data_IF_334837126808
#
_entry.id   IF_334837126808
#
_cell.length_a   1.000
_cell.length_b   1.000
_cell.length_c   1.000
_cell.angle_alpha   90.00
_cell.angle_beta   90.00
_cell.angle_gamma   90.00
#
_symmetry.space_group_name_H-M   'P 1'
#
loop_
_entity.id
_entity.type
_entity.pdbx_description
1 polymer ?
#
# COMPACT_ATOMS: atom_id res chain seq x y z
N UNK A 1 -19.08 -9.43 6.61
CA UNK A 1 -19.99 -8.14 6.81
C UNK A 1 -19.67 -7.64 8.13
N UNK A 2 -19.32 -8.21 8.88
CA UNK A 2 -19.66 -7.58 10.76
C UNK A 2 -18.86 -6.25 11.10
N UNK A 3 -18.03 -5.51 10.59
CA UNK A 3 -17.20 -4.69 10.74
C UNK A 3 -17.52 -3.32 9.44
N UNK A 4 -17.29 -3.54 8.77
CA UNK A 4 -18.24 -3.18 7.60
C UNK A 4 -19.26 -1.63 7.85
N UNK A 5 -20.29 -3.07 8.75
CA UNK A 5 -21.82 -2.44 9.13
C UNK A 5 -21.27 -1.95 10.36
N UNK A 6 -20.71 -2.42 11.49
CA UNK A 6 -20.38 -2.02 12.43
C UNK A 6 -19.82 -0.61 12.44
N UNK A 7 -19.17 -0.52 11.53
CA UNK A 7 -18.30 0.74 11.47
C UNK A 7 -18.88 1.69 10.56
N UNK A 8 -20.02 1.60 10.56
CA UNK A 8 -20.36 2.87 8.85
C UNK A 8 -19.33 2.96 7.90
N UNK A 9 -19.00 2.23 7.67
CA UNK A 9 -18.03 2.23 6.52
C UNK A 9 -18.89 2.38 5.15
N UNK A 10 -18.87 3.45 4.04
CA UNK A 10 -19.26 3.52 2.74
C UNK A 10 -18.66 2.60 2.46
N UNK A 11 -19.37 1.39 1.73
CA UNK A 11 -18.87 0.47 1.01
C UNK A 11 -19.34 0.63 -0.36
N UNK A 12 -18.67 -0.16 -1.46
CA UNK A 12 -19.25 -0.53 -2.51
C UNK A 12 -18.25 -1.93 -3.60
N UNK A 13 -19.51 -3.09 -2.56
CA UNK A 13 -18.88 -4.55 -2.81
C UNK A 13 -19.95 -4.90 -4.26
N UNK A 14 -18.94 -5.54 -4.53
CA UNK A 14 -19.52 -6.40 -6.02
C UNK A 14 -20.64 -7.71 -6.09
N UNK A 15 -20.94 -7.82 -4.37
CA UNK A 15 -22.15 -8.89 -4.42
C UNK A 15 -23.38 -7.84 -4.52
N UNK A 16 -23.40 -6.89 -4.45
CA UNK A 16 -24.76 -6.38 -3.72
C UNK A 16 -24.91 -4.82 -5.31
N UNK A 17 -23.94 -4.91 -6.25
CA UNK A 17 -23.78 -3.84 -7.21
C UNK A 17 -23.33 -4.59 -8.46
N UNK A 18 -24.49 -5.27 -9.05
CA UNK A 18 -24.40 -6.28 -9.90
C UNK A 18 -23.73 -5.07 -11.43
N UNK A 19 -23.81 -6.17 -12.86
CA UNK A 19 -23.61 -5.58 -14.12
C UNK A 19 -24.67 -4.27 -14.85
N UNK A 20 -24.48 -2.85 -14.94
CA UNK A 20 -23.02 -3.30 -15.67
C UNK A 20 -21.89 -2.10 -15.19
N UNK A 21 -21.92 -2.06 -13.26
CA UNK A 21 -21.03 -1.62 -12.89
C UNK A 21 -20.30 -2.29 -12.39
N UNK A 22 -20.26 -3.60 -11.76
CA UNK A 22 -18.95 -4.77 -11.56
C UNK A 22 -19.71 -5.53 -13.21
N UNK A 23 -18.45 -5.94 -13.41
CA UNK A 23 -18.71 -7.31 -14.40
C UNK A 23 -17.46 -8.07 -14.69
N UNK A 24 -17.51 -9.43 -15.30
CA UNK A 24 -16.68 -10.11 -15.94
C UNK A 24 -16.07 -10.15 -16.36
N UNK A 25 -14.22 -9.73 -16.86
CA UNK A 25 -13.76 -9.85 -18.54
C UNK A 25 -13.34 -11.17 -18.35
N UNK A 26 -13.54 -12.39 -18.85
CA UNK A 26 -12.51 -13.50 -19.16
C UNK A 26 -11.41 -13.32 -20.20
N UNK A 27 -11.48 -12.52 -21.03
CA UNK A 27 -10.59 -11.94 -22.29
C UNK A 27 -9.81 -11.09 -21.65
N UNK A 28 -9.73 -10.18 -20.74
CA UNK A 28 -8.73 -9.55 -20.85
C UNK A 28 -7.66 -9.50 -21.04
N UNK A 29 -6.86 -10.81 -20.39
CA UNK A 29 -5.68 -10.92 -20.52
C UNK A 29 -5.17 -12.16 -21.33
N UNK A 30 -6.02 -12.54 -22.71
CA UNK A 30 -5.65 -12.92 -23.53
C UNK A 30 -5.50 -14.29 -23.48
N UNK A 31 -6.19 -14.80 -22.54
CA UNK A 31 -5.48 -16.17 -21.91
C UNK A 31 -7.09 -16.83 -20.64
N UNK A 32 -7.33 -17.53 -20.61
CA UNK A 32 -8.20 -18.43 -19.26
C UNK A 32 -7.02 -18.01 -18.42
N UNK A 33 -8.04 -17.48 -17.21
CA UNK A 33 -7.92 -17.47 -15.94
C UNK A 33 -8.95 -17.62 -14.99
N UNK A 34 -8.67 -18.19 -13.68
CA UNK A 34 -9.99 -18.63 -13.08
C UNK A 34 -10.87 -17.29 -12.46
N UNK A 35 -12.12 -17.82 -12.39
CA UNK A 35 -12.93 -16.56 -12.48
C UNK A 35 -12.85 -15.93 -11.80
N UNK A 36 -12.34 -16.06 -10.53
CA UNK A 36 -12.12 -15.34 -8.98
C UNK A 36 -11.26 -13.95 -9.42
N UNK A 37 -10.29 -13.99 -10.41
CA UNK A 37 -9.83 -12.94 -10.86
C UNK A 37 -10.14 -12.51 -12.69
N UNK A 38 -11.37 -11.98 -12.97
CA UNK A 38 -12.12 -11.25 -13.65
C UNK A 38 -12.91 -10.80 -13.57
N UNK A 39 -13.35 -9.84 -12.03
CA UNK A 39 -14.34 -9.24 -11.82
C UNK A 39 -13.58 -8.16 -12.19
N UNK A 40 -14.05 -7.05 -12.82
CA UNK A 40 -13.77 -5.70 -12.75
C UNK A 40 -14.71 -4.73 -12.55
N UNK A 41 -14.02 -3.05 -12.51
CA UNK A 41 -15.33 -2.04 -12.31
C UNK A 41 -14.70 -1.04 -13.04
N UNK A 42 -15.01 0.53 -12.64
CA UNK A 42 -14.41 1.34 -13.27
C UNK A 42 -14.03 2.76 -12.14
N UNK A 43 -12.84 3.29 -11.62
CA UNK A 43 -13.75 4.65 -10.81
C UNK A 43 -14.42 5.50 -11.37
N UNK A 44 -15.43 5.82 -12.61
CA UNK A 44 -16.72 6.34 -13.00
C UNK A 44 -17.48 5.88 -12.45
N UNK A 45 -17.36 4.01 -12.42
CA UNK A 45 -18.85 3.58 -12.31
C UNK A 45 -18.69 3.40 -10.75
N UNK A 46 -17.78 3.89 -10.02
CA UNK A 46 -17.70 3.31 -8.68
C UNK A 46 -18.17 4.88 -8.21
N UNK A 47 -17.92 5.99 -8.63
CA UNK A 47 -17.86 7.25 -8.52
C UNK A 47 -19.42 7.66 -8.80
N UNK A 48 -20.43 7.30 -9.94
CA UNK A 48 -21.54 6.86 -10.51
C UNK A 48 -22.15 6.65 -9.29
N UNK A 49 -22.12 5.58 -8.58
CA UNK A 49 -22.98 4.40 -7.73
C UNK A 49 -22.66 5.45 -6.36
N UNK A 50 -21.22 5.69 -6.08
CA UNK A 50 -20.86 6.37 -4.57
C UNK A 50 -22.25 7.47 -4.52
N UNK A 51 -22.23 8.81 -5.47
CA UNK A 51 -23.19 9.84 -5.78
C UNK A 51 -24.52 9.26 -5.47
N UNK A 52 -25.13 8.03 -6.37
CA UNK A 52 -25.99 7.58 -6.14
C UNK A 52 -26.60 7.12 -4.64
N UNK A 53 -25.91 7.00 -3.92
CA UNK A 53 -25.89 6.66 -2.57
C UNK A 53 -25.54 7.82 -1.37
N UNK A 54 -25.10 8.56 -1.97
CA UNK A 54 -25.07 9.62 -0.99
C UNK A 54 -23.50 9.86 -0.44
N UNK A 55 -22.81 9.24 -0.87
CA UNK A 55 -21.28 8.96 -0.87
C UNK A 55 -20.65 10.22 -1.17
N UNK A 56 -20.63 11.60 -2.09
CA UNK A 56 -20.03 12.69 -2.18
C UNK A 56 -19.56 12.94 -1.44
N UNK A 57 -18.69 13.92 -1.95
CA UNK A 57 -17.30 14.92 -1.24
C UNK A 57 -17.87 15.70 -0.44
N UNK A 58 -19.12 15.56 0.06
CA UNK A 58 -19.21 16.55 0.90
C UNK A 58 -19.62 15.55 2.71
N UNK A 59 -19.51 15.92 3.63
CA UNK A 59 -19.88 15.45 4.94
C UNK A 59 -20.96 15.58 5.07
N UNK A 60 -21.68 14.86 6.08
CA UNK A 60 -23.47 15.05 6.40
C UNK A 60 -23.73 16.52 6.93
N UNK A 61 -22.82 17.19 7.26
CA UNK A 61 -23.10 18.80 7.31
C UNK A 61 -22.75 19.92 6.50
N UNK A 62 -22.56 19.42 4.62
CA UNK A 62 -21.79 20.30 3.77
C UNK A 62 -20.85 20.54 4.10
N UNK A 63 -19.74 19.93 4.81
CA UNK A 63 -18.51 20.28 5.22
C UNK A 63 -17.63 19.45 3.76
N UNK A 64 -16.59 20.32 4.28
CA UNK A 64 -15.34 19.16 3.01
C UNK A 64 -14.96 17.83 3.60
N UNK A 65 -14.78 17.03 3.08
CA UNK A 65 -14.88 15.51 3.08
C UNK A 65 -12.92 15.32 3.95
N UNK A 66 -12.32 16.45 3.34
CA UNK A 66 -10.66 16.56 3.84
C UNK A 66 -10.70 17.28 5.42
N UNK A 67 -11.97 17.82 5.88
CA UNK A 67 -12.23 18.20 7.46
C UNK A 67 -11.16 17.58 8.45
N UNK A 68 -10.38 17.85 9.17
CA UNK A 68 -9.47 16.70 9.97
C UNK A 68 -8.44 15.97 8.97
N UNK A 69 -8.32 15.92 8.24
CA UNK A 69 -7.42 15.12 7.14
C UNK A 69 -6.21 15.62 7.91
N UNK A 70 -5.42 14.89 8.01
CA UNK A 70 -4.03 14.72 8.63
C UNK A 70 -3.22 14.12 7.62
N UNK A 71 -2.89 14.94 7.28
CA UNK A 71 -1.69 14.92 6.00
C UNK A 71 -0.38 14.47 6.69
N UNK A 72 0.18 13.37 5.75
CA UNK A 72 1.78 13.15 5.91
C UNK A 72 2.69 14.76 5.72
N UNK A 73 3.74 14.77 6.05
CA UNK A 73 4.63 15.82 5.77
C UNK A 73 5.58 15.54 4.72
N UNK A 74 5.76 16.09 3.45
CA UNK A 74 6.32 16.24 1.93
C UNK A 74 7.20 17.21 2.59
N UNK A 75 8.85 16.83 1.19
CA UNK A 75 9.71 17.26 0.86
C UNK A 75 9.71 17.45 -0.59
N UNK A 76 10.25 18.32 -1.13
CA UNK A 76 10.94 18.37 -3.00
C UNK A 76 11.65 16.97 -2.78
N UNK A 77 12.04 16.08 -3.89
CA UNK A 77 13.35 15.48 -4.06
C UNK A 77 14.84 15.63 -3.89
N UNK A 78 15.54 14.82 -3.25
CA UNK A 78 16.95 15.55 -3.74
C UNK A 78 17.43 16.09 -4.58
N UNK A 79 17.78 17.27 -5.24
CA UNK A 79 18.72 17.26 -6.16
C UNK A 79 19.99 17.13 -6.85
N UNK A 80 20.41 16.17 -5.96
CA UNK A 80 21.78 15.85 -6.02
C UNK A 80 21.89 14.29 -5.74
N UNK A 81 21.63 13.31 -6.68
CA UNK A 81 21.68 11.87 -6.08
C UNK A 81 23.09 11.47 -6.10
N UNK A 82 23.52 12.18 -6.75
CA UNK A 82 24.99 11.34 -6.99
C UNK A 82 25.84 11.69 -6.02
N UNK A 83 25.51 12.74 -4.66
CA UNK A 83 26.72 12.78 -3.52
C UNK A 83 26.04 12.46 -2.27
N UNK A 84 25.21 11.11 -2.75
CA UNK A 84 24.35 10.28 -1.62
C UNK A 84 25.15 9.49 -0.79
N UNK A 85 26.49 8.98 -0.82
CA UNK A 85 27.23 8.27 -0.61
C UNK A 85 27.60 8.31 0.90
N UNK A 86 27.16 9.39 1.49
CA UNK A 86 27.68 9.42 2.83
C UNK A 86 26.29 8.82 3.99
N UNK A 87 26.54 7.54 4.45
CA UNK A 87 26.04 7.20 5.86
C UNK A 87 24.67 6.88 5.51
N UNK A 88 24.17 6.69 4.74
CA UNK A 88 22.61 5.73 5.25
C UNK A 88 22.60 5.04 3.28
N UNK A 89 23.85 4.75 2.82
CA UNK A 89 24.04 3.57 1.51
C UNK A 89 23.70 2.39 1.74
N UNK A 90 22.30 1.82 1.58
CA UNK A 90 21.35 0.61 1.60
C UNK A 90 20.41 0.80 1.34
N UNK A 91 19.63 1.59 0.12
CA UNK A 91 18.37 1.98 -0.08
C UNK A 91 18.06 1.71 -1.70
N UNK A 92 18.99 0.85 -2.70
CA UNK A 92 19.31 1.07 -3.97
C UNK A 92 18.32 0.42 -4.26
N UNK A 93 18.71 -1.23 -3.71
CA UNK A 93 17.50 -2.32 -3.89
C UNK A 93 16.75 -2.82 -2.51
N UNK A 94 15.76 -3.10 -2.61
CA UNK A 94 14.89 -3.74 -1.66
C UNK A 94 14.60 -4.83 -2.34
N UNK A 95 14.26 -5.73 -1.23
CA UNK A 95 13.24 -7.17 -1.06
C UNK A 95 12.62 -7.57 -0.14
N UNK A 96 11.42 -7.60 -0.45
CA UNK A 96 10.61 -7.88 0.77
C UNK A 96 10.03 -9.12 0.30
N UNK A 97 10.42 -10.29 1.13
CA UNK A 97 10.08 -11.26 0.92
C UNK A 97 8.78 -11.73 1.83
N UNK A 98 7.26 -11.96 1.45
CA UNK A 98 5.65 -11.93 2.16
C UNK A 98 6.00 -13.26 2.78
N UNK A 99 6.38 -14.22 2.77
CA UNK A 99 6.41 -15.75 3.42
C UNK A 99 7.87 -16.56 2.91
N UNK A 100 7.94 -16.85 3.88
CA UNK A 100 9.41 -18.07 3.51
C UNK A 100 9.11 -19.23 2.44
N UNK A 101 9.70 -19.45 1.44
CA UNK A 101 9.50 -20.22 0.81
C UNK A 101 8.45 -20.40 -0.96
N UNK A 102 8.27 -18.96 -0.94
CA UNK A 102 7.01 -18.38 -1.90
C UNK A 102 7.92 -17.40 -2.46
N UNK A 103 9.21 -17.48 -3.29
CA UNK A 103 9.69 -16.46 -3.84
C UNK A 103 8.52 -15.85 -5.28
N UNK A 104 8.21 -16.62 -6.07
CA UNK A 104 7.18 -16.17 -6.39
C UNK A 104 6.61 -14.77 -5.94
N UNK A 105 5.78 -14.66 -4.72
CA UNK A 105 5.35 -13.38 -4.37
C UNK A 105 6.26 -12.53 -3.64
N UNK A 106 7.27 -12.50 -4.10
CA UNK A 106 8.77 -11.59 -3.73
C UNK A 106 8.28 -10.41 -4.63
N UNK A 107 8.59 -9.11 -3.94
CA UNK A 107 8.20 -8.10 -4.35
C UNK A 107 9.83 -7.34 -4.55
N UNK A 108 10.50 -6.57 -5.48
CA UNK A 108 11.86 -6.01 -5.61
C UNK A 108 11.31 -4.65 -6.02
N UNK A 109 11.97 -3.82 -5.29
CA UNK A 109 12.27 -2.72 -5.71
C UNK A 109 13.55 -1.90 -6.16
N UNK A 110 13.83 -1.36 -6.95
CA UNK A 110 15.29 -1.41 -7.57
C UNK A 110 14.92 0.03 -7.97
N UNK A 111 15.93 1.53 -7.38
CA UNK A 111 16.42 2.44 -7.03
C UNK A 111 17.00 3.14 -8.66
N UNK A 112 16.22 3.67 -9.69
CA UNK A 112 17.07 4.98 -10.45
C UNK A 112 17.11 5.98 -10.02
N UNK A 113 18.63 6.38 -10.28
CA UNK A 113 18.91 7.85 -9.49
C UNK A 113 18.78 8.56 -10.67
N UNK A 114 18.32 8.58 -11.41
CA UNK A 114 18.44 9.54 -13.08
C UNK A 114 17.10 10.37 -12.82
N UNK A 115 15.44 9.16 -12.04
CA UNK A 115 14.98 9.41 -11.94
C UNK A 115 14.13 9.78 -10.86
N UNK A 116 14.68 9.33 -9.83
CA UNK A 116 14.33 9.81 -8.29
C UNK A 116 12.97 8.62 -8.20
N UNK A 117 13.12 7.35 -9.17
CA UNK A 117 12.02 6.47 -8.64
C UNK A 117 12.59 4.95 -8.48
N UNK A 118 11.39 4.10 -7.37
CA UNK A 118 11.74 3.04 -7.45
C UNK A 118 11.12 1.92 -8.16
N UNK A 119 11.46 1.37 -9.26
CA UNK A 119 10.81 0.21 -10.24
C UNK A 119 10.43 -1.02 -9.46
N UNK A 120 9.20 -1.88 -9.42
CA UNK A 120 8.24 -2.38 -9.24
C UNK A 120 8.60 -3.75 -9.61
N UNK A 121 9.16 -5.08 -9.06
CA UNK A 121 9.22 -6.49 -9.66
C UNK A 121 8.15 -7.00 -8.78
N UNK A 122 7.66 -8.15 -9.45
CA UNK A 122 7.22 -9.25 -8.19
C UNK A 122 7.30 -10.33 -9.14
N UNK A 123 7.48 -11.54 -8.12
CA UNK A 123 8.11 -12.89 -8.57
C UNK A 123 9.07 -12.92 -9.54
N UNK A 124 9.87 -11.49 -9.71
CA UNK A 124 11.31 -11.55 -10.67
C UNK A 124 10.82 -11.06 -11.84
N UNK A 125 9.51 -10.44 -11.69
CA UNK A 125 9.75 -9.89 -13.42
C UNK A 125 8.80 -8.50 -13.08
N UNK A 126 9.35 -7.16 -13.61
CA UNK A 126 8.29 -6.44 -14.21
C UNK A 126 6.92 -6.42 -13.88
N UNK A 127 6.56 -5.10 -12.36
CA UNK A 127 4.75 -5.31 -12.20
C UNK A 127 4.71 -4.34 -13.48
N UNK A 128 4.02 -4.22 -14.28
CA UNK A 128 3.55 -3.81 -15.45
C UNK A 128 2.03 -3.75 -15.08
N UNK A 129 1.34 -2.00 -15.36
CA UNK A 129 0.25 -1.93 -15.61
C UNK A 129 -0.36 -2.16 -16.36
N UNK A 130 -1.49 -2.63 -16.78
CA UNK A 130 -1.64 -3.98 -17.86
C UNK A 130 -2.81 -2.39 -19.14
N UNK A 131 -2.92 -1.42 -18.29
CA UNK A 131 -3.80 -0.44 -19.33
C UNK A 131 -2.69 0.20 -20.20
N UNK A 132 -1.86 0.83 -19.77
CA UNK A 132 -0.78 1.96 -20.31
C UNK A 132 0.75 1.03 -20.19
N UNK A 133 0.92 -0.46 -19.86
CA UNK A 133 2.16 -1.09 -20.28
C UNK A 133 3.23 -0.64 -19.70
N UNK A 134 3.18 0.44 -18.35
CA UNK A 134 4.27 1.19 -17.48
C UNK A 134 4.54 0.39 -16.41
N UNK A 135 5.76 0.00 -16.12
CA UNK A 135 6.31 -0.41 -14.91
C UNK A 135 5.47 0.06 -13.59
N UNK A 136 5.12 -0.01 -12.61
CA UNK A 136 4.82 0.46 -11.21
C UNK A 136 6.01 0.93 -11.03
N UNK A 137 5.88 2.18 -10.12
CA UNK A 137 7.28 3.04 -9.61
C UNK A 137 6.40 3.97 -8.41
N UNK A 138 7.43 4.06 -7.57
CA UNK A 138 7.26 4.83 -6.37
C UNK A 138 8.20 5.65 -5.91
N UNK A 139 7.81 6.89 -5.15
CA UNK A 139 9.21 7.75 -4.84
C UNK A 139 9.71 7.06 -3.47
N UNK A 140 8.68 6.97 -2.68
CA UNK A 140 8.82 6.53 -0.98
C UNK A 140 8.63 4.96 -1.01
N UNK A 141 8.94 3.90 -0.52
CA UNK A 141 8.60 2.73 0.12
C UNK A 141 8.83 2.85 1.67
N UNK A 142 7.57 2.40 2.29
CA UNK A 142 7.40 1.84 3.41
C UNK A 142 7.33 0.89 3.55
N UNK A 143 8.48 -0.31 4.51
CA UNK A 143 7.88 -1.56 4.82
C UNK A 143 7.17 -1.32 6.33
N UNK A 144 6.22 -1.81 6.29
CA UNK A 144 5.93 -1.71 7.86
C UNK A 144 5.71 -3.38 8.52
N UNK A 145 6.34 -3.12 9.58
CA UNK A 145 5.88 -4.50 10.51
C UNK A 145 5.36 -4.58 11.50
N UNK A 146 4.28 -5.42 11.56
CA UNK A 146 3.07 -5.76 12.05
C UNK A 146 2.97 -6.74 12.87
N UNK A 147 2.02 -6.45 14.42
CA UNK A 147 1.97 -7.77 14.62
C UNK A 147 0.98 -9.01 14.39
N UNK A 148 1.24 -9.79 13.59
CA UNK A 148 0.62 -10.91 13.11
C UNK A 148 0.07 -11.73 13.91
N UNK A 149 -1.70 -12.21 13.71
CA UNK A 149 -1.85 -13.52 14.32
C UNK A 149 -3.12 -13.91 13.68
N UNK A 150 -2.99 -15.36 14.03
CA UNK A 150 -4.45 -16.29 13.62
C UNK A 150 -6.27 -15.35 13.88
N UNK A 151 -7.05 -15.48 12.91
CA UNK A 151 -8.26 -14.83 13.48
C UNK A 151 -9.38 -15.68 14.36
N UNK A 152 -8.49 -16.54 14.38
CA UNK A 152 -9.16 -18.12 15.20
C UNK A 152 -11.07 -17.57 15.36
N UNK A 153 -11.55 -17.55 14.31
CA UNK A 153 -13.00 -17.64 13.45
C UNK A 153 -13.50 -18.94 12.99
N UNK A 154 -12.74 -19.74 13.72
CA UNK A 154 -12.93 -21.40 13.09
C UNK A 154 -13.05 -21.73 11.92
N UNK A 155 -12.20 -20.95 10.98
CA UNK A 155 -12.04 -21.58 9.88
C UNK A 155 -11.07 -22.87 9.74
N UNK A 156 -10.69 -23.33 8.25
CA UNK A 156 -9.92 -24.46 8.48
C UNK A 156 -8.57 -24.70 8.89
N UNK A 157 -8.15 -25.18 9.69
CA UNK A 157 -6.35 -24.78 9.80
C UNK A 157 -6.06 -23.62 10.42
N UNK A 158 -6.72 -22.13 10.61
CA UNK A 158 -6.92 -21.30 11.50
C UNK A 158 -6.36 -20.66 10.33
N UNK A 159 -6.24 -20.55 9.02
CA UNK A 159 -5.54 -20.11 8.28
C UNK A 159 -5.67 -18.87 7.99
N UNK A 160 -6.36 -18.03 8.43
CA UNK A 160 -7.11 -16.42 8.27
C UNK A 160 -5.89 -15.81 9.63
N UNK A 161 -5.62 -15.03 8.62
CA UNK A 161 -4.32 -14.30 9.63
C UNK A 161 -4.87 -12.77 9.90
N UNK A 162 -5.01 -11.92 10.80
CA UNK A 162 -5.20 -10.64 11.65
C UNK A 162 -4.04 -10.05 11.82
N UNK A 163 -3.95 -8.62 11.18
CA UNK A 163 -2.48 -7.59 11.07
C UNK A 163 -3.02 -6.51 12.31
N UNK A 164 -2.05 -6.47 13.40
CA UNK A 164 -2.52 -5.45 14.22
C UNK A 164 -1.92 -3.79 13.81
N UNK A 165 -3.38 -3.89 12.51
CA UNK A 165 -3.03 -2.14 12.04
C UNK A 165 -3.16 -1.07 13.52
N UNK A 166 -3.43 -1.07 14.45
CA UNK A 166 -3.39 0.11 15.30
C UNK A 166 -2.44 0.08 16.78
N UNK A 167 -1.71 0.66 16.99
CA UNK A 167 -0.72 0.65 18.23
C UNK A 167 0.69 1.06 17.15
N UNK A 168 1.92 0.87 17.68
CA UNK A 168 3.18 0.93 16.55
C UNK A 168 3.85 0.26 16.30
N UNK A 169 4.91 0.29 15.96
CA UNK A 169 5.36 -0.92 15.30
C UNK A 169 6.73 -0.27 14.53
N UNK A 170 7.86 -1.23 14.10
CA UNK A 170 9.11 -0.69 13.67
C UNK A 170 8.80 -0.86 12.31
N UNK A 171 9.34 0.51 11.35
CA UNK A 171 9.47 0.87 9.67
C UNK A 171 10.65 0.65 9.12
N UNK A 172 10.85 0.40 7.87
CA UNK A 172 12.19 0.96 7.36
C UNK A 172 11.16 1.61 5.95
N UNK A 173 11.88 2.83 5.97
CA UNK A 173 11.63 3.99 4.80
C UNK A 173 12.51 4.20 3.53
N UNK A 174 12.29 3.57 2.77
CA UNK A 174 13.22 4.14 1.64
C UNK A 174 12.75 5.32 0.70
N UNK A 175 13.92 6.19 0.43
CA UNK A 175 13.66 7.27 -0.27
C UNK A 175 15.19 8.23 -1.24
N UNK A 176 15.10 8.22 -1.94
CA UNK A 176 16.42 8.96 -2.33
C UNK A 176 17.76 7.93 -2.59
N UNK A 177 17.29 6.68 -2.41
CA UNK A 177 18.31 5.52 -2.43
C UNK A 177 18.99 5.34 -1.39
N UNK A 178 18.29 5.72 -0.17
CA UNK A 178 18.69 5.63 0.86
C UNK A 178 17.31 4.54 1.76
N UNK A 179 17.96 3.91 3.09
CA UNK A 179 17.10 3.59 3.88
C UNK A 179 17.53 4.33 4.82
N UNK A 180 16.09 4.62 5.70
CA UNK A 180 15.84 5.24 7.50
C UNK A 180 14.91 4.26 8.20
N UNK A 181 16.22 4.24 9.01
CA UNK A 181 15.31 3.23 10.15
C UNK A 181 14.44 3.95 11.25
N UNK A 182 13.08 3.63 11.42
CA UNK A 182 12.34 3.89 12.59
C UNK A 182 11.27 3.25 12.73
N UNK A 183 10.04 3.81 13.18
CA UNK A 183 8.94 3.33 13.69
C UNK A 183 7.98 3.86 12.81
N UNK A 184 5.99 3.17 12.43
CA UNK A 184 5.08 3.56 12.56
C UNK A 184 4.18 3.88 13.80
N UNK A 185 3.47 4.62 13.83
CA UNK A 185 2.50 4.41 15.23
C UNK A 185 0.80 4.94 14.41
N UNK A 186 0.06 4.19 14.90
CA UNK A 186 -1.42 4.70 14.55
C UNK A 186 -2.47 4.53 15.96
N UNK A 187 -2.72 6.03 16.90
CA UNK A 187 -3.14 5.98 18.06
C UNK A 187 -4.66 5.20 17.64
N UNK A 188 -5.01 5.46 16.43
CA UNK A 188 -6.50 4.46 16.55
C UNK A 188 -7.20 4.35 15.13
N UNK A 189 -8.32 3.51 15.36
CA UNK A 189 -8.44 3.11 13.35
C UNK A 189 -9.11 4.37 13.07
N UNK A 190 -9.02 5.40 13.34
CA UNK A 190 -9.54 6.60 12.25
C UNK A 190 -8.76 7.78 12.58
N UNK A 191 -7.34 7.33 13.23
CA UNK A 191 -6.28 8.25 13.13
C UNK A 191 -5.58 8.35 11.95
N UNK A 192 -4.15 8.89 11.65
CA UNK A 192 -3.44 8.55 10.28
C UNK A 192 -2.41 7.65 11.26
N UNK A 193 -1.60 6.88 10.39
CA UNK A 193 -0.73 5.95 10.80
C UNK A 193 0.26 7.29 10.35
N UNK A 194 1.63 7.61 11.51
CA UNK A 194 2.06 8.42 11.24
C UNK A 194 3.73 7.56 11.33
N UNK A 195 4.83 8.57 10.30
CA UNK A 195 6.43 7.37 10.41
C UNK A 195 7.23 8.73 11.10
N UNK A 196 7.91 7.65 11.79
CA UNK A 196 9.67 8.89 12.40
C UNK A 196 10.72 8.24 12.53
N UNK A 197 11.54 8.58 12.39
CA UNK A 197 12.97 8.10 12.34
C UNK A 197 13.14 7.63 13.62
N UNK A 198 14.27 7.00 13.57
CA UNK A 198 14.80 6.49 15.53
C UNK A 198 15.14 7.58 16.28
N UNK A 199 15.43 9.06 15.80
CA UNK A 199 15.57 9.50 16.75
C UNK A 199 13.59 10.51 17.16
N UNK A 200 12.61 10.03 16.79
CA UNK A 200 11.55 10.61 16.83
C UNK A 200 11.02 11.74 15.70
N UNK A 201 11.99 11.59 15.10
CA UNK A 201 11.91 12.93 14.02
C UNK A 201 10.19 12.51 12.69
N UNK A 202 9.31 13.09 12.73
CA UNK A 202 8.11 12.60 11.54
C UNK A 202 8.85 12.65 10.47
N UNK A 203 9.07 11.42 9.68
CA UNK A 203 9.77 11.44 8.19
C UNK A 203 9.06 11.80 7.54
N UNK A 204 9.38 13.33 6.56
CA UNK A 204 9.13 13.73 5.14
C UNK A 204 9.13 12.79 3.82
N UNK A 205 8.32 12.65 3.59
CA UNK A 205 8.17 12.07 2.08
C UNK A 205 8.76 12.81 1.35
N UNK A 206 9.19 12.72 0.29
CA UNK A 206 9.88 12.71 -0.93
C UNK A 206 8.02 12.91 -1.66
N UNK A 207 7.56 14.10 -2.27
CA UNK A 207 6.29 14.42 -3.40
C UNK A 207 6.07 13.32 -4.24
N UNK A 208 5.17 12.62 -4.21
CA UNK A 208 5.28 11.23 -5.52
C UNK A 208 4.37 10.39 -4.39
N UNK A 209 4.33 8.88 -5.22
CA UNK A 209 4.00 7.83 -4.97
C UNK A 209 4.75 7.30 -3.57
N UNK A 210 3.43 6.93 -2.81
CA UNK A 210 4.11 6.21 -1.66
C UNK A 210 3.58 5.14 -1.82
N UNK A 211 4.32 4.13 -1.24
CA UNK A 211 4.16 2.20 -1.42
C UNK A 211 4.35 1.96 -0.07
N UNK A 212 3.13 1.38 0.49
CA UNK A 212 3.19 0.62 1.98
C UNK A 212 3.09 -0.89 1.88
N UNK A 213 4.56 -1.66 1.99
CA UNK A 213 4.25 -2.87 2.16
C UNK A 213 4.26 -3.32 3.81
N UNK A 214 3.05 -4.41 4.06
CA UNK A 214 2.76 -4.58 5.51
C UNK A 214 3.75 -5.97 5.35
N UNK A 215 4.04 -6.34 6.54
CA UNK A 215 5.00 -7.59 6.60
C UNK A 215 4.42 -8.20 8.20
N UNK A 216 5.23 -9.34 8.63
CA UNK A 216 4.89 -9.35 9.91
C UNK A 216 6.07 -9.18 10.51
N UNK A 217 6.20 -8.60 12.06
CA UNK A 217 7.34 -8.93 12.91
C UNK A 217 7.97 -10.20 12.80
N UNK A 218 9.20 -9.66 12.66
CA UNK A 218 10.00 -10.41 12.44
C UNK A 218 10.42 -11.42 10.73
N UNK A 219 9.75 -10.52 10.28
CA UNK A 219 9.90 -10.67 8.57
C UNK A 219 11.34 -10.28 8.01
N UNK A 220 12.29 -10.88 7.07
CA UNK A 220 13.13 -11.11 6.47
C UNK A 220 12.97 -9.91 5.24
N UNK A 221 13.71 -8.57 5.74
CA UNK A 221 13.81 -7.75 4.35
C UNK A 221 15.35 -7.49 3.95
N UNK A 222 15.68 -7.87 3.16
CA UNK A 222 16.94 -7.54 2.38
C UNK A 222 16.71 -6.35 1.83
N UNK A 223 18.06 -5.32 1.96
CA UNK A 223 18.27 -3.97 1.41
C UNK A 223 19.90 -3.62 0.85
N UNK A 224 20.44 -3.02 -0.05
CA UNK A 224 21.98 -2.99 -0.38
C UNK A 224 21.64 -1.46 -1.22
#
# INVERSE_FOLDING_TARGET
MGQIIKYGIKDLNQFSIGFPTFWRDYQRLGRPVATEHTMYSTTQKLWDIGTKRGFAAVDEKDGKWGTGFVSWIFKDPAANLASVTGSASGGAKVNVEFWSGYSSYSVTWDFDPATNLYKRSNGGEPHLDLNNKQQLTAKNIVVQFERESNANDGYENNAHLLYGTTGQGRALIFQDGKVISGKWSKASRTARTKYTDDKGSEIKFNKGLIWIETVPEGAKVSYS
#
